data_IF_214300319074
#
_entry.id   IF_214300319074
#
_cell.length_a   1.000
_cell.length_b   1.000
_cell.length_c   1.000
_cell.angle_alpha   90.00
_cell.angle_beta   90.00
_cell.angle_gamma   90.00
#
_symmetry.space_group_name_H-M   'P 1'
#
loop_
_entity.id
_entity.type
_entity.pdbx_description
1 polymer ?
#
# COMPACT_ATOMS: atom_id res chain seq x y z
N UNK A 1 4.32 -2.75 -4.30
CA UNK A 1 4.03 -2.26 -3.00
C UNK A 1 5.12 -2.78 -1.90
N UNK A 2 5.72 -1.56 -1.08
CA UNK A 2 6.77 -2.25 -0.17
C UNK A 2 5.98 -2.63 0.64
N UNK A 3 6.91 -3.34 2.06
CA UNK A 3 6.68 -4.02 3.42
C UNK A 3 5.71 -2.94 3.95
N UNK A 4 5.87 -1.61 3.81
CA UNK A 4 5.63 -0.48 4.48
C UNK A 4 5.09 0.66 3.95
N UNK A 5 3.76 1.05 3.44
CA UNK A 5 3.40 2.21 3.25
C UNK A 5 2.93 3.30 3.64
N UNK A 6 3.77 4.95 3.42
CA UNK A 6 3.26 5.92 4.22
C UNK A 6 2.56 6.26 2.92
N UNK A 7 0.99 6.99 3.48
CA UNK A 7 -0.13 7.57 2.89
C UNK A 7 -0.15 8.76 3.10
N UNK A 8 0.59 9.99 2.10
CA UNK A 8 0.39 11.82 2.24
C UNK A 8 -0.92 12.48 1.77
N UNK A 9 -1.27 12.79 2.42
CA UNK A 9 -3.16 13.51 1.81
C UNK A 9 -3.30 14.61 2.07
N UNK A 10 -4.10 15.66 1.44
CA UNK A 10 -4.28 17.37 1.66
C UNK A 10 -3.63 18.04 1.35
N UNK A 11 -3.71 18.97 1.79
CA UNK A 11 -3.11 20.66 1.77
C UNK A 11 -2.91 21.95 2.61
N UNK A 12 -1.50 21.69 2.98
CA UNK A 12 -0.33 20.97 3.04
C UNK A 12 -0.65 19.09 3.47
N UNK A 13 0.40 19.17 3.12
CA UNK A 13 0.07 17.32 3.01
C UNK A 13 0.41 16.61 3.97
N UNK A 14 -0.04 15.82 4.77
CA UNK A 14 0.16 15.17 6.27
C UNK A 14 0.24 13.72 5.96
N UNK A 15 0.59 12.91 7.15
CA UNK A 15 0.49 11.18 6.84
C UNK A 15 -1.01 10.84 7.63
N UNK A 16 -1.49 10.51 6.53
CA UNK A 16 -2.90 10.14 6.99
C UNK A 16 -3.14 8.55 6.97
N UNK A 17 -2.67 7.82 6.64
CA UNK A 17 -2.42 6.09 6.83
C UNK A 17 -0.60 5.88 6.86
N UNK A 18 -0.94 4.61 7.56
CA UNK A 18 0.52 4.01 7.50
C UNK A 18 -0.37 2.37 7.22
N UNK A 19 0.60 1.88 6.42
CA UNK A 19 0.09 0.38 5.98
C UNK A 19 1.05 -0.67 5.85
N UNK A 20 1.23 -1.69 6.55
CA UNK A 20 2.18 -2.88 6.89
C UNK A 20 1.09 -3.77 5.65
N UNK A 21 2.12 -4.18 5.15
CA UNK A 21 1.60 -5.78 3.83
C UNK A 21 2.17 -6.86 4.16
N UNK A 22 3.09 -7.07 4.86
CA UNK A 22 4.13 -8.08 5.18
C UNK A 22 4.32 -8.90 4.12
N UNK A 23 4.49 -8.58 3.14
CA UNK A 23 5.31 -9.55 2.27
C UNK A 23 6.28 -10.05 2.39
N UNK A 24 7.29 -9.60 2.79
CA UNK A 24 8.38 -9.75 3.07
C UNK A 24 9.59 -9.19 2.44
N UNK A 25 10.84 -9.15 2.75
CA UNK A 25 11.91 -9.14 2.23
C UNK A 25 12.69 -9.63 0.52
N UNK A 26 12.22 -10.29 0.69
CA UNK A 26 12.28 -11.94 -0.67
C UNK A 26 11.38 -11.69 -1.01
N UNK A 27 11.28 -11.79 -2.55
CA UNK A 27 9.57 -11.75 -3.41
C UNK A 27 10.17 -11.62 -5.22
N UNK A 28 8.98 -12.98 -5.36
CA UNK A 28 8.93 -12.56 -6.77
C UNK A 28 7.48 -11.08 -6.96
N UNK A 29 7.70 -10.42 -8.05
CA UNK A 29 7.17 -9.69 -8.27
C UNK A 29 6.04 -10.44 -9.03
N UNK A 30 6.15 -11.33 -9.93
CA UNK A 30 4.66 -11.64 -10.77
C UNK A 30 4.25 -12.33 -9.55
N UNK A 31 4.51 -12.98 -8.58
CA UNK A 31 4.04 -13.87 -7.72
C UNK A 31 3.02 -12.50 -6.44
N UNK A 32 4.25 -11.82 -5.76
CA UNK A 32 3.42 -10.87 -5.42
C UNK A 32 2.42 -10.38 -5.48
N UNK A 33 2.26 -10.28 -7.33
CA UNK A 33 0.86 -9.44 -7.41
C UNK A 33 -0.36 -10.07 -7.85
N UNK A 34 0.09 -11.54 -7.55
CA UNK A 34 -1.41 -12.88 -7.88
C UNK A 34 -1.78 -12.95 -6.95
N UNK A 35 -1.21 -12.50 -5.71
CA UNK A 35 -1.44 -12.81 -4.24
C UNK A 35 -3.01 -11.86 -3.36
N UNK A 36 -3.93 -12.30 -3.72
CA UNK A 36 -5.21 -11.55 -3.13
C UNK A 36 -4.73 -10.13 -2.15
N UNK A 37 -3.94 -10.19 -1.12
CA UNK A 37 -3.53 -9.42 -0.14
C UNK A 37 -2.74 -8.39 -1.27
N UNK A 38 -2.38 -8.16 -2.39
CA UNK A 38 -1.81 -6.96 -3.02
C UNK A 38 -3.10 -6.23 -3.36
N UNK A 39 -3.97 -6.80 -4.14
CA UNK A 39 -5.20 -6.08 -4.92
C UNK A 39 -5.86 -5.69 -3.34
N UNK A 40 -6.09 -6.14 -2.00
CA UNK A 40 -6.50 -5.46 -0.99
C UNK A 40 -5.91 -3.87 -0.25
N UNK A 41 -4.38 -4.22 -0.24
CA UNK A 41 -3.76 -3.11 0.03
C UNK A 41 -3.49 -2.02 -1.47
N UNK A 42 -3.55 -2.60 -2.48
CA UNK A 42 -3.80 -1.50 -3.42
C UNK A 42 -5.16 -0.75 -3.42
N UNK A 43 -5.81 -1.47 -3.20
CA UNK A 43 -7.12 -0.83 -3.16
C UNK A 43 -7.37 0.03 -2.04
N UNK A 44 -7.04 -0.04 -1.01
CA UNK A 44 -7.23 0.56 0.44
C UNK A 44 -6.54 1.83 0.29
N UNK A 45 -5.17 2.16 -0.40
CA UNK A 45 -3.77 3.06 -0.80
C UNK A 45 -4.83 3.33 -1.63
N UNK A 46 -5.66 3.34 -2.81
CA UNK A 46 -6.57 4.43 -3.33
C UNK A 46 -7.27 5.02 -2.82
N UNK A 47 -8.82 4.39 -2.22
CA UNK A 47 -8.88 4.84 -1.37
C UNK A 47 -8.88 6.45 -0.58
N UNK A 48 -7.59 5.78 -0.01
CA UNK A 48 -6.98 6.71 0.94
C UNK A 48 -6.48 8.22 -0.02
N UNK A 49 -5.87 8.09 -0.89
CA UNK A 49 -5.48 9.24 -2.29
C UNK A 49 -6.99 9.94 -2.87
N UNK A 50 -8.02 9.44 -3.08
CA UNK A 50 -9.11 9.90 -3.08
C UNK A 50 -10.43 10.85 -2.37
N UNK A 51 -9.68 10.93 -0.97
CA UNK A 51 -9.86 12.06 0.09
C UNK A 51 -9.48 13.39 -0.28
#
# INVERSE_FOLDING_TARGET
LSDRVVVLAGKPASVVSIIDTDFGDHRDQALTKTNPKFGEARTRILELLHI
#
